data_IF_633044660458
#
_entry.id   IF_633044660458
#
_cell.length_a   1.000
_cell.length_b   1.000
_cell.length_c   1.000
_cell.angle_alpha   90.00
_cell.angle_beta   90.00
_cell.angle_gamma   90.00
#
_symmetry.space_group_name_H-M   'P 1'
#
loop_
_entity.id
_entity.type
_entity.pdbx_description
1 polymer ?
#
# COMPACT_ATOMS: atom_id res chain seq x y z
N UNK A 1 -69.62 -14.72 59.40
CA UNK A 1 -68.18 -13.55 59.25
C UNK A 1 -67.01 -15.07 59.02
N UNK A 2 -67.12 -16.02 58.32
CA UNK A 2 -65.98 -17.02 58.27
C UNK A 2 -65.28 -16.85 56.97
N UNK A 3 -65.60 -16.26 56.22
CA UNK A 3 -65.03 -16.55 54.46
C UNK A 3 -63.98 -15.48 53.99
N UNK A 4 -63.66 -14.66 54.83
CA UNK A 4 -62.56 -13.55 54.41
C UNK A 4 -61.25 -14.66 54.55
N UNK A 5 -60.66 -15.13 55.70
CA UNK A 5 -59.34 -15.97 55.63
C UNK A 5 -58.94 -16.49 54.92
N UNK A 6 -60.26 -17.78 54.62
CA UNK A 6 -59.94 -18.53 53.11
C UNK A 6 -59.45 -18.18 52.32
N UNK A 7 -60.11 -16.67 51.79
CA UNK A 7 -59.91 -16.54 50.15
C UNK A 7 -58.60 -15.84 50.26
N UNK A 8 -58.15 -15.13 51.44
CA UNK A 8 -56.65 -14.57 51.75
C UNK A 8 -55.51 -15.59 51.23
N UNK A 9 -55.60 -17.07 51.99
CA UNK A 9 -54.87 -17.79 51.29
C UNK A 9 -54.58 -18.05 50.60
N UNK A 10 -56.03 -18.41 49.92
CA UNK A 10 -55.87 -18.69 48.01
C UNK A 10 -55.19 -17.22 47.16
N UNK A 11 -55.26 -16.33 47.88
CA UNK A 11 -54.79 -15.35 46.80
C UNK A 11 -53.10 -15.78 47.30
N UNK A 12 -53.02 -15.58 48.60
CA UNK A 12 -51.37 -15.95 49.09
C UNK A 12 -50.57 -16.73 47.96
N UNK A 13 -51.24 -18.13 48.13
CA UNK A 13 -50.80 -19.62 47.43
C UNK A 13 -50.72 -19.26 46.11
N UNK A 14 -52.13 -18.58 45.25
CA UNK A 14 -51.30 -18.01 43.64
C UNK A 14 -50.27 -17.01 43.48
N UNK A 15 -50.32 -16.37 44.11
CA UNK A 15 -49.45 -15.13 43.98
C UNK A 15 -48.26 -16.25 44.48
N UNK A 16 -47.59 -17.20 45.40
CA UNK A 16 -46.55 -17.73 45.84
C UNK A 16 -46.45 -19.15 43.88
N UNK A 17 -47.06 -19.12 43.47
CA UNK A 17 -46.75 -20.18 42.65
C UNK A 17 -46.99 -19.34 41.50
N UNK A 18 -47.45 -18.29 41.06
CA UNK A 18 -47.59 -17.23 40.38
C UNK A 18 -45.99 -16.68 40.18
N UNK A 19 -45.39 -16.24 41.81
CA UNK A 19 -43.86 -16.10 41.66
C UNK A 19 -42.63 -17.40 41.13
N UNK A 20 -43.13 -18.83 41.60
CA UNK A 20 -42.28 -19.46 41.55
C UNK A 20 -42.43 -20.31 40.15
N UNK A 21 -43.38 -19.72 39.27
CA UNK A 21 -43.60 -20.16 37.97
C UNK A 21 -42.87 -19.25 36.86
N UNK A 22 -43.39 -18.01 37.47
CA UNK A 22 -42.01 -16.66 36.76
C UNK A 22 -40.83 -16.81 36.75
N UNK A 23 -40.33 -17.18 38.47
CA UNK A 23 -38.94 -17.17 38.32
C UNK A 23 -38.10 -18.81 37.59
N UNK A 24 -39.20 -19.91 37.21
CA UNK A 24 -38.78 -21.03 36.91
C UNK A 24 -38.49 -20.56 35.16
N UNK A 25 -39.72 -19.42 34.86
CA UNK A 25 -39.24 -19.36 33.33
C UNK A 25 -38.52 -18.68 33.20
N UNK A 26 -38.05 -17.94 34.36
CA UNK A 26 -36.62 -16.45 33.89
C UNK A 26 -35.75 -17.35 33.88
N UNK A 27 -35.87 -18.31 35.03
CA UNK A 27 -34.26 -19.36 35.24
C UNK A 27 -34.02 -20.47 34.08
N UNK A 28 -35.38 -20.89 33.06
CA UNK A 28 -35.18 -21.77 32.08
C UNK A 28 -34.78 -20.57 30.57
N UNK A 29 -35.51 -19.27 30.86
CA UNK A 29 -34.45 -18.78 29.29
C UNK A 29 -33.18 -18.05 29.74
N UNK A 30 -32.38 -18.39 30.74
CA UNK A 30 -31.05 -17.59 31.35
C UNK A 30 -30.29 -18.86 30.46
N UNK A 31 -30.84 -20.25 30.93
CA UNK A 31 -29.94 -21.51 30.40
C UNK A 31 -30.18 -21.92 29.21
N UNK A 32 -31.46 -21.38 28.84
CA UNK A 32 -31.78 -21.37 27.35
C UNK A 32 -30.71 -20.53 26.74
N UNK A 33 -30.79 -19.50 26.87
CA UNK A 33 -29.90 -19.08 25.87
C UNK A 33 -28.33 -18.75 26.78
N UNK A 34 -27.75 -19.30 27.46
CA UNK A 34 -26.28 -19.56 27.62
C UNK A 34 -26.25 -21.34 27.09
N UNK A 35 -27.18 -22.18 26.87
CA UNK A 35 -27.16 -23.21 25.82
C UNK A 35 -26.90 -22.71 24.35
N UNK A 36 -27.68 -21.82 24.20
CA UNK A 36 -27.68 -21.01 22.53
C UNK A 36 -26.27 -20.93 22.19
N UNK A 37 -26.07 -19.79 23.32
CA UNK A 37 -24.51 -19.27 22.66
C UNK A 37 -23.58 -20.38 23.30
N UNK A 38 -23.52 -20.88 24.08
CA UNK A 38 -22.36 -21.99 24.32
C UNK A 38 -22.42 -23.05 23.16
N UNK A 39 -23.35 -23.43 22.39
CA UNK A 39 -23.34 -24.20 21.16
C UNK A 39 -23.32 -23.73 19.95
N UNK A 40 -23.15 -22.44 19.93
CA UNK A 40 -23.05 -21.33 18.97
C UNK A 40 -24.00 -21.68 18.00
N UNK A 41 -25.00 -21.05 18.42
CA UNK A 41 -25.89 -21.21 17.21
C UNK A 41 -26.41 -20.12 16.41
N UNK A 42 -25.82 -19.93 14.90
CA UNK A 42 -25.69 -18.51 14.18
C UNK A 42 -27.33 -17.58 14.17
N UNK A 43 -26.78 -16.54 14.03
CA UNK A 43 -27.62 -15.21 14.10
C UNK A 43 -27.49 -15.05 12.60
N UNK A 44 -28.59 -15.13 11.87
CA UNK A 44 -28.36 -15.05 9.94
C UNK A 44 -28.33 -13.75 9.36
N UNK A 45 -28.26 -12.49 10.34
CA UNK A 45 -27.35 -11.00 9.88
C UNK A 45 -27.14 -10.22 11.35
N UNK A 46 -25.52 -9.65 11.24
CA UNK A 46 -25.02 -9.10 11.75
C UNK A 46 -24.39 -7.61 11.78
N UNK A 47 -23.61 -6.86 12.54
CA UNK A 47 -23.15 -6.09 12.19
C UNK A 47 -21.56 -6.26 12.20
N UNK A 48 -20.87 -5.58 11.93
CA UNK A 48 -18.83 -6.03 12.47
C UNK A 48 -18.88 -4.94 13.21
N UNK A 49 -18.31 -5.48 14.37
CA UNK A 49 -17.49 -4.78 15.63
C UNK A 49 -16.16 -5.05 15.45
N UNK A 50 -15.39 -4.46 15.45
CA UNK A 50 -13.37 -4.18 15.27
C UNK A 50 -13.56 -3.89 17.50
N UNK A 51 -12.20 -4.94 17.76
CA UNK A 51 -11.90 -5.29 19.19
C UNK A 51 -10.42 -5.31 18.95
N UNK A 52 -10.14 -5.25 20.03
CA UNK A 52 -8.65 -4.63 20.01
C UNK A 52 -8.44 -5.92 21.48
N UNK A 53 -7.64 -7.37 21.20
CA UNK A 53 -6.98 -8.21 22.44
C UNK A 53 -5.75 -7.88 22.85
N UNK A 54 -5.52 -7.57 23.79
CA UNK A 54 -4.17 -7.43 24.23
C UNK A 54 -3.07 -8.61 24.31
N UNK A 55 -1.90 -8.20 24.55
CA UNK A 55 -0.92 -9.53 24.92
C UNK A 55 -1.30 -9.73 25.88
N UNK A 56 -1.03 -11.19 25.71
CA UNK A 56 -1.53 -12.38 27.10
C UNK A 56 -2.56 -12.30 28.14
N UNK A 57 -4.00 -11.58 27.55
CA UNK A 57 -4.82 -11.56 27.77
C UNK A 57 -5.37 -13.01 28.08
N UNK A 58 -6.43 -13.18 29.42
CA UNK A 58 -6.70 -14.54 29.38
C UNK A 58 -7.95 -14.89 29.27
N UNK A 59 -8.54 -15.84 28.93
CA UNK A 59 -9.78 -16.10 28.10
C UNK A 59 -11.09 -15.44 28.64
N UNK A 60 -10.97 -15.46 30.20
CA UNK A 60 -11.53 -14.01 30.94
C UNK A 60 -11.89 -12.87 30.24
N UNK A 61 -10.76 -12.30 29.83
CA UNK A 61 -10.35 -11.10 29.59
C UNK A 61 -10.78 -10.54 28.67
N UNK A 62 -10.60 -11.95 27.57
CA UNK A 62 -11.34 -11.53 25.88
C UNK A 62 -12.69 -11.75 26.28
N UNK A 63 -13.09 -13.12 27.24
CA UNK A 63 -15.07 -12.85 26.99
C UNK A 63 -15.34 -11.19 27.53
N UNK A 64 -14.91 -10.79 28.83
CA UNK A 64 -15.79 -9.51 28.79
C UNK A 64 -15.15 -8.10 27.79
N UNK A 65 -13.90 -8.12 26.81
CA UNK A 65 -14.25 -7.42 25.74
C UNK A 65 -15.09 -7.89 24.65
N UNK A 66 -15.57 -9.17 24.50
CA UNK A 66 -16.40 -9.67 23.50
C UNK A 66 -17.70 -9.43 24.25
N UNK A 67 -18.14 -9.22 25.42
CA UNK A 67 -19.45 -9.28 26.08
C UNK A 67 -19.47 -7.31 26.16
N UNK A 68 -18.53 -6.69 26.71
CA UNK A 68 -18.35 -5.16 26.36
C UNK A 68 -18.76 -4.41 24.52
N UNK A 69 -18.59 -5.69 23.57
CA UNK A 69 -18.69 -5.16 22.59
C UNK A 69 -19.82 -5.63 21.88
N UNK A 70 -20.29 -6.24 22.75
CA UNK A 70 -21.95 -6.85 22.09
C UNK A 70 -21.79 -7.93 21.10
N UNK A 71 -20.97 -8.45 20.94
CA UNK A 71 -20.63 -9.68 20.52
C UNK A 71 -21.35 -11.19 21.34
N UNK A 72 -20.66 -11.11 22.27
CA UNK A 72 -21.56 -12.02 22.93
C UNK A 72 -22.29 -11.67 24.24
N UNK A 73 -23.34 -12.31 24.76
CA UNK A 73 -23.83 -12.00 25.97
C UNK A 73 -23.97 -12.46 27.70
N UNK A 74 -23.36 -14.25 27.21
CA UNK A 74 -22.35 -15.12 28.85
C UNK A 74 -20.99 -14.78 28.44
N UNK A 75 -20.46 -14.07 29.25
CA UNK A 75 -19.01 -14.37 29.20
C UNK A 75 -18.25 -15.56 29.45
N UNK A 76 -19.01 -16.74 30.31
CA UNK A 76 -18.59 -17.83 30.94
C UNK A 76 -19.22 -18.72 30.03
N UNK A 77 -20.10 -18.72 28.82
CA UNK A 77 -19.93 -19.58 27.75
C UNK A 77 -18.67 -20.00 26.90
N UNK A 78 -18.95 -18.58 26.48
CA UNK A 78 -17.36 -18.56 25.93
C UNK A 78 -16.15 -19.07 26.25
N UNK A 79 -15.83 -18.44 27.90
CA UNK A 79 -14.72 -19.04 28.52
C UNK A 79 -14.74 -20.60 28.63
N UNK A 80 -16.16 -21.12 28.77
CA UNK A 80 -16.36 -23.09 28.91
C UNK A 80 -15.90 -23.00 27.77
N UNK A 81 -16.44 -22.50 26.26
CA UNK A 81 -16.37 -22.88 24.64
C UNK A 81 -14.25 -23.09 24.48
N UNK A 82 -13.98 -22.33 25.17
CA UNK A 82 -12.45 -22.42 25.02
C UNK A 82 -11.35 -23.33 25.62
N UNK A 83 -11.64 -23.30 27.11
CA UNK A 83 -11.70 -24.30 27.46
C UNK A 83 -11.63 -25.48 27.12
N UNK A 84 -13.12 -26.19 26.06
CA UNK A 84 -13.37 -27.55 25.99
C UNK A 84 -12.49 -27.44 24.52
N UNK A 85 -12.25 -26.59 24.18
CA UNK A 85 -11.96 -26.78 22.44
C UNK A 85 -10.11 -26.95 22.36
N UNK A 86 -10.31 -27.41 21.03
CA UNK A 86 -8.89 -27.13 20.81
C UNK A 86 -7.97 -26.10 20.83
N UNK A 87 -9.10 -24.66 20.81
CA UNK A 87 -8.20 -23.61 20.81
C UNK A 87 -8.06 -23.30 21.91
N UNK A 88 -7.54 -23.74 23.40
CA UNK A 88 -7.31 -23.40 24.15
C UNK A 88 -6.14 -22.71 24.45
N UNK A 89 -5.81 -21.71 24.94
CA UNK A 89 -4.69 -20.69 25.00
C UNK A 89 -3.53 -20.54 23.61
N UNK A 90 -5.01 -20.65 22.49
CA UNK A 90 -4.05 -19.73 21.29
C UNK A 90 -5.09 -18.93 20.77
N UNK A 91 -5.81 -18.00 21.69
CA UNK A 91 -6.31 -16.64 21.05
C UNK A 91 -5.00 -15.93 20.62
N UNK A 92 -4.99 -15.27 19.83
CA UNK A 92 -3.94 -14.25 19.50
C UNK A 92 -4.11 -12.73 19.96
N UNK A 93 -3.25 -11.66 20.50
CA UNK A 93 -3.34 -10.49 20.63
C UNK A 93 -3.28 -10.24 19.07
N UNK A 94 -3.96 -9.23 19.02
CA UNK A 94 -4.39 -7.92 17.71
C UNK A 94 -5.82 -6.98 17.87
N UNK A 95 -5.92 -6.33 16.57
CA UNK A 95 -7.27 -6.33 16.42
C UNK A 95 -7.97 -7.17 15.53
N UNK A 96 -8.95 -7.57 15.87
CA UNK A 96 -9.98 -8.38 15.38
C UNK A 96 -11.15 -7.45 14.20
N UNK A 97 -12.03 -7.74 13.19
CA UNK A 97 -13.29 -7.58 13.01
C UNK A 97 -13.76 -8.53 12.94
N UNK A 98 -15.06 -8.69 14.25
CA UNK A 98 -16.06 -9.70 14.18
C UNK A 98 -17.74 -9.67 14.54
N UNK A 99 -18.10 -10.05 13.45
CA UNK A 99 -19.22 -10.50 12.95
C UNK A 99 -20.44 -10.39 14.62
N UNK A 100 -21.35 -9.41 14.82
CA UNK A 100 -22.46 -9.93 15.92
C UNK A 100 -23.30 -11.04 15.36
N UNK A 101 -23.38 -11.65 14.11
CA UNK A 101 -23.88 -12.75 13.91
C UNK A 101 -23.37 -14.47 13.57
N UNK A 102 -21.88 -14.08 14.23
CA UNK A 102 -21.06 -15.20 14.40
C UNK A 102 -21.19 -15.97 15.25
N UNK A 103 -21.13 -17.25 15.28
CA UNK A 103 -21.27 -18.32 16.25
C UNK A 103 -20.10 -18.01 17.57
N UNK A 104 -20.55 -18.26 18.74
CA UNK A 104 -19.00 -18.42 19.78
C UNK A 104 -17.91 -18.65 19.28
N UNK A 105 -18.07 -20.31 18.40
CA UNK A 105 -17.13 -21.14 17.91
C UNK A 105 -16.16 -20.02 16.46
N UNK A 106 -16.93 -19.86 15.78
CA UNK A 106 -16.53 -18.90 14.64
C UNK A 106 -15.54 -17.91 15.07
N UNK A 107 -16.10 -17.16 16.76
CA UNK A 107 -15.91 -16.09 16.97
C UNK A 107 -14.04 -16.74 17.23
N UNK A 108 -14.28 -17.86 18.23
CA UNK A 108 -12.75 -18.09 18.90
C UNK A 108 -12.14 -18.79 17.80
N UNK A 109 -12.52 -19.19 16.32
CA UNK A 109 -11.76 -19.73 15.35
C UNK A 109 -11.27 -18.68 14.73
N UNK A 110 -11.58 -17.47 14.81
CA UNK A 110 -11.15 -16.30 14.09
C UNK A 110 -9.83 -15.46 15.14
N UNK A 111 -10.44 -15.95 16.49
CA UNK A 111 -9.68 -15.00 17.26
C UNK A 111 -8.15 -16.07 17.65
N UNK A 112 -8.45 -17.44 17.54
CA UNK A 112 -7.23 -18.53 17.26
C UNK A 112 -6.57 -18.30 15.91
N UNK A 113 -6.87 -17.75 14.93
CA UNK A 113 -6.78 -18.03 13.89
C UNK A 113 -5.34 -17.30 13.35
N UNK A 114 -3.63 -17.73 12.97
CA UNK A 114 -2.46 -17.16 12.56
C UNK A 114 -2.72 -17.87 11.11
N UNK A 115 -2.73 -16.78 10.18
CA UNK A 115 -2.11 -17.15 8.64
C UNK A 115 -0.94 -17.51 8.97
N UNK A 116 -0.86 -19.00 7.91
CA UNK A 116 0.00 -19.54 7.71
C UNK A 116 1.23 -18.80 7.11
N UNK A 117 2.55 -18.76 8.02
CA UNK A 117 3.77 -18.30 7.38
C UNK A 117 4.08 -18.78 6.25
N UNK A 118 4.02 -17.87 5.01
CA UNK A 118 3.94 -18.17 3.59
C UNK A 118 5.40 -18.58 3.44
N UNK A 119 5.84 -19.84 3.15
CA UNK A 119 7.24 -19.78 3.06
C UNK A 119 7.83 -19.02 1.50
N UNK A 120 8.76 -18.51 1.54
CA UNK A 120 9.51 -17.71 0.71
C UNK A 120 10.34 -18.61 -0.05
N UNK A 121 9.78 -18.58 -1.44
CA UNK A 121 10.46 -20.04 -2.44
C UNK A 121 11.27 -19.39 -3.72
N UNK A 122 11.64 -17.91 -3.62
CA UNK A 122 12.10 -17.28 -4.18
C UNK A 122 12.17 -15.60 -4.25
N UNK A 123 12.95 -14.83 -4.54
CA UNK A 123 13.64 -13.25 -4.27
C UNK A 123 13.69 -12.57 -5.96
N UNK A 124 12.65 -11.72 -6.05
CA UNK A 124 12.82 -10.79 -6.87
C UNK A 124 13.65 -9.52 -6.45
N UNK A 125 14.57 -8.81 -7.45
CA UNK A 125 15.17 -7.81 -6.96
C UNK A 125 15.23 -7.00 -8.52
N UNK A 126 14.44 -6.38 -8.10
CA UNK A 126 14.10 -4.87 -9.28
C UNK A 126 15.08 -3.83 -8.83
N UNK A 127 16.01 -3.69 -10.11
CA UNK A 127 16.75 -2.23 -9.48
C UNK A 127 16.44 -0.91 -9.56
N UNK A 128 16.96 0.31 -9.17
CA UNK A 128 16.44 1.30 -9.28
C UNK A 128 16.47 1.56 -11.23
N UNK A 129 15.80 2.62 -11.53
CA UNK A 129 15.71 2.70 -12.82
C UNK A 129 14.76 2.14 -14.09
N UNK A 130 14.50 1.07 -13.11
CA UNK A 130 13.87 0.18 -14.29
C UNK A 130 12.18 0.87 -14.48
N UNK A 131 11.94 0.68 -16.15
CA UNK A 131 10.82 0.62 -16.53
C UNK A 131 9.68 -0.36 -16.14
N UNK A 132 8.46 -0.33 -16.25
CA UNK A 132 6.98 -1.29 -15.95
C UNK A 132 7.51 -2.29 -16.74
N UNK A 133 7.94 -2.23 -18.18
CA UNK A 133 8.41 -3.06 -19.34
C UNK A 133 9.62 -4.06 -19.01
N UNK A 134 10.46 -3.85 -18.21
CA UNK A 134 11.69 -4.03 -17.43
C UNK A 134 11.16 -5.12 -16.53
N UNK A 135 10.50 -4.50 -15.14
CA UNK A 135 9.76 -5.44 -14.54
C UNK A 135 9.25 -6.35 -14.97
N UNK A 136 8.42 -6.39 -15.83
CA UNK A 136 7.99 -7.33 -16.53
C UNK A 136 8.49 -8.65 -17.67
N UNK A 137 9.21 -7.89 -18.28
CA UNK A 137 10.71 -8.94 -18.27
C UNK A 137 11.76 -9.45 -17.52
N UNK A 138 11.76 -8.97 -16.28
CA UNK A 138 11.97 -9.89 -14.75
C UNK A 138 11.48 -10.70 -14.35
N UNK A 139 10.18 -10.53 -14.40
CA UNK A 139 9.09 -11.44 -13.79
C UNK A 139 8.85 -13.09 -14.67
N UNK A 140 8.82 -12.87 -16.02
CA UNK A 140 8.98 -13.67 -17.11
C UNK A 140 10.28 -14.81 -16.73
N UNK A 141 11.30 -13.64 -16.74
CA UNK A 141 12.82 -14.27 -16.51
C UNK A 141 12.89 -15.04 -15.38
N UNK A 142 12.31 -15.25 -14.16
CA UNK A 142 12.44 -15.89 -13.22
C UNK A 142 11.22 -16.45 -13.06
N UNK A 143 10.27 -16.80 -13.50
CA UNK A 143 8.75 -17.63 -13.80
C UNK A 143 7.92 -17.32 -13.12
N UNK A 144 8.08 -15.91 -12.35
CA UNK A 144 7.36 -15.32 -11.59
C UNK A 144 5.73 -15.53 -12.50
N UNK A 145 5.87 -14.99 -13.30
CA UNK A 145 4.42 -14.63 -14.50
C UNK A 145 4.96 -13.75 -15.66
N UNK A 146 4.07 -14.43 -17.09
CA UNK A 146 4.27 -14.16 -18.10
C UNK A 146 4.51 -12.32 -18.30
N UNK A 147 5.17 -11.67 -18.99
CA UNK A 147 5.42 -10.11 -19.45
C UNK A 147 3.98 -10.18 -19.49
N UNK A 148 3.42 -10.42 -20.12
CA UNK A 148 2.08 -10.28 -21.02
C UNK A 148 0.55 -10.12 -20.08
N UNK A 149 0.84 -11.24 -18.61
CA UNK A 149 0.25 -10.81 -17.82
C UNK A 149 0.36 -9.95 -16.51
N UNK A 150 1.67 -9.47 -16.73
CA UNK A 150 2.15 -8.33 -15.80
C UNK A 150 1.57 -7.02 -16.42
N UNK A 151 1.94 -7.09 -17.46
CA UNK A 151 1.63 -5.35 -18.34
C UNK A 151 0.06 -5.64 -18.48
N UNK A 152 -0.84 -6.43 -18.82
CA UNK A 152 -2.37 -6.46 -18.33
C UNK A 152 -2.84 -6.03 -17.20
N UNK A 153 -2.14 -6.57 -16.18
CA UNK A 153 -2.70 -6.17 -15.11
C UNK A 153 -2.15 -5.04 -14.51
N UNK A 154 -1.02 -4.35 -14.64
CA UNK A 154 -0.73 -2.81 -14.75
C UNK A 154 -1.91 -1.97 -15.50
N UNK A 155 -1.79 -2.95 -16.89
CA UNK A 155 -3.01 -1.88 -17.79
C UNK A 155 -4.47 -1.66 -16.90
N UNK A 156 -5.06 -2.99 -16.46
CA UNK A 156 -6.53 -3.26 -16.06
C UNK A 156 -6.88 -3.37 -15.19
N UNK A 157 -5.95 -3.41 -13.93
CA UNK A 157 -5.97 -3.96 -12.53
C UNK A 157 -6.54 -2.93 -11.82
N UNK A 158 -6.87 -3.58 -10.52
CA UNK A 158 -7.42 -2.48 -9.61
C UNK A 158 -6.82 -1.77 -8.28
N UNK A 159 -5.64 -0.94 -9.22
CA UNK A 159 -4.47 -0.74 -7.70
C UNK A 159 -4.83 0.44 -6.88
N UNK A 160 -4.86 0.42 -6.33
CA UNK A 160 -4.61 2.01 -5.44
C UNK A 160 -3.30 2.95 -5.33
N UNK A 161 -3.47 3.62 -6.47
CA UNK A 161 -2.07 4.85 -6.81
C UNK A 161 -1.94 5.16 -5.63
N UNK A 162 -0.89 5.47 -5.10
CA UNK A 162 -0.67 6.26 -3.88
C UNK A 162 -0.75 7.37 -3.42
N UNK A 163 -0.73 8.62 -5.15
CA UNK A 163 -1.04 10.25 -4.80
C UNK A 163 -1.74 10.46 -6.47
N UNK A 164 -2.39 11.28 -6.35
CA UNK A 164 -3.27 11.54 -8.09
C UNK A 164 -1.70 12.37 -8.73
N UNK A 165 -2.43 12.86 -9.86
CA UNK A 165 -1.32 13.22 -10.87
C UNK A 165 -1.31 14.82 -10.54
N UNK A 166 -2.16 15.92 -9.38
CA UNK A 166 -2.35 16.91 -8.82
C UNK A 166 -2.97 17.53 -9.85
N UNK A 167 -3.95 17.60 -10.80
CA UNK A 167 -4.31 17.59 -12.29
C UNK A 167 -3.62 18.04 -13.34
N UNK A 168 -2.27 17.13 -13.52
CA UNK A 168 -1.42 17.85 -14.74
C UNK A 168 -2.29 16.86 -15.84
N UNK A 169 -2.20 17.05 -16.70
CA UNK A 169 -2.81 16.59 -18.14
C UNK A 169 -1.43 15.13 -18.36
N UNK A 170 -1.98 14.01 -17.89
CA UNK A 170 -1.43 12.70 -18.50
C UNK A 170 -1.86 12.19 -19.74
N UNK A 171 -2.62 12.90 -20.70
CA UNK A 171 -3.00 12.03 -21.66
C UNK A 171 -1.63 11.96 -22.65
N UNK A 172 -1.84 10.41 -23.16
CA UNK A 172 -0.62 9.92 -23.81
C UNK A 172 0.61 8.96 -23.36
N UNK A 173 0.06 9.86 -21.32
CA UNK A 173 1.35 8.62 -20.34
C UNK A 173 1.15 6.88 -20.43
N UNK A 174 2.00 5.96 -20.85
CA UNK A 174 1.81 4.52 -20.95
C UNK A 174 1.21 3.87 -20.30
N UNK A 175 1.26 3.86 -18.69
CA UNK A 175 1.02 3.62 -17.58
C UNK A 175 0.51 4.55 -16.40
N UNK A 176 -0.40 4.26 -15.92
CA UNK A 176 -0.46 5.17 -14.48
C UNK A 176 0.41 4.66 -13.82
N UNK A 177 0.74 3.61 -13.81
CA UNK A 177 1.22 2.99 -12.26
C UNK A 177 3.02 3.29 -12.45
N UNK A 178 3.86 4.02 -13.75
CA UNK A 178 5.07 4.48 -13.75
C UNK A 178 5.23 5.05 -12.79
N UNK A 179 6.60 5.01 -12.06
CA UNK A 179 7.23 5.41 -11.41
C UNK A 179 6.60 5.45 -9.84
N UNK A 180 5.59 4.25 -9.58
CA UNK A 180 5.27 4.00 -8.47
C UNK A 180 5.76 2.86 -8.23
N UNK A 181 6.28 1.61 -9.04
CA UNK A 181 6.78 0.51 -8.70
C UNK A 181 7.94 0.11 -7.83
N UNK A 182 8.28 0.84 -6.61
CA UNK A 182 9.11 0.57 -5.83
C UNK A 182 10.48 -0.01 -6.11
N UNK A 183 11.36 0.26 -6.35
CA UNK A 183 12.75 -0.88 -6.48
C UNK A 183 13.60 -1.29 -5.06
N UNK A 184 13.06 -2.80 -5.52
CA UNK A 184 13.65 -3.13 -3.94
C UNK A 184 13.73 -5.11 -4.02
N UNK A 185 14.19 -5.48 -3.80
CA UNK A 185 14.15 -7.24 -3.40
C UNK A 185 12.76 -7.27 -2.88
N UNK A 186 11.56 -7.87 -3.33
CA UNK A 186 10.60 -8.87 -2.77
C UNK A 186 10.85 -10.36 -2.84
N UNK A 187 10.20 -10.80 -1.88
CA UNK A 187 9.63 -11.86 -1.81
C UNK A 187 9.10 -12.63 -2.03
N UNK A 188 9.21 -13.60 -2.66
CA UNK A 188 7.94 -14.28 -3.52
C UNK A 188 8.09 -15.91 -3.19
N UNK A 189 5.91 -15.99 -3.19
CA UNK A 189 5.45 -16.91 -2.55
C UNK A 189 5.09 -18.02 -3.30
N UNK A 190 4.71 -19.06 -3.03
CA UNK A 190 4.03 -20.43 -4.56
C UNK A 190 2.80 -18.82 -5.28
N UNK A 191 1.96 -18.83 -4.58
CA UNK A 191 1.14 -18.27 -4.46
C UNK A 191 1.20 -16.53 -5.23
N UNK A 192 2.02 -15.94 -5.27
CA UNK A 192 2.75 -15.06 -5.68
C UNK A 192 1.89 -14.63 -7.43
N UNK A 193 1.08 -13.53 -7.43
CA UNK A 193 0.68 -13.56 -8.86
C UNK A 193 1.10 -11.46 -9.20
N UNK A 194 0.83 -11.04 -10.44
CA UNK A 194 1.03 -10.41 -10.94
C UNK A 194 1.07 -9.01 -9.98
N UNK A 195 -0.96 -9.19 -10.01
CA UNK A 195 -1.64 -8.21 -8.74
C UNK A 195 -1.23 -7.70 -7.83
N UNK A 196 -0.95 -9.31 -7.00
CA UNK A 196 0.10 -9.16 -5.34
C UNK A 196 1.45 -8.63 -5.25
N UNK A 197 2.01 -8.96 -6.50
CA UNK A 197 3.38 -8.33 -6.53
C UNK A 197 3.82 -6.87 -6.62
N UNK A 198 2.26 -6.26 -7.98
CA UNK A 198 2.33 -5.08 -8.03
C UNK A 198 1.83 -4.11 -6.78
N UNK A 199 0.64 -4.73 -5.98
CA UNK A 199 0.07 -4.23 -4.44
C UNK A 199 1.53 -4.10 -3.97
N UNK A 200 2.76 -5.16 -3.22
CA UNK A 200 3.36 -5.08 -2.69
C UNK A 200 4.50 -4.04 -2.81
N UNK A 201 4.98 -3.80 -4.76
CA UNK A 201 5.56 -2.75 -5.33
C UNK A 201 5.06 -1.07 -4.57
N UNK A 202 3.73 -1.26 -4.66
CA UNK A 202 3.16 0.37 -4.37
C UNK A 202 3.07 0.01 -2.89
N UNK A 203 2.98 -0.79 -2.11
CA UNK A 203 3.10 -0.64 -1.04
C UNK A 203 4.18 -0.14 0.17
N UNK A 204 5.41 -0.90 -1.07
CA UNK A 204 6.87 -0.39 -0.77
C UNK A 204 6.68 0.83 -0.85
N UNK A 205 6.24 1.32 -1.81
CA UNK A 205 6.41 3.22 -2.09
C UNK A 205 5.75 4.29 -1.62
N UNK A 206 4.63 3.48 -1.05
CA UNK A 206 4.32 4.12 0.29
C UNK A 206 5.08 4.50 1.39
N UNK A 207 5.62 3.68 1.52
CA UNK A 207 6.38 2.84 2.86
C UNK A 207 7.32 4.18 3.17
N UNK A 208 8.08 4.47 1.83
CA UNK A 208 9.03 5.34 1.15
C UNK A 208 8.86 6.70 1.23
N UNK A 209 7.89 6.74 0.22
CA UNK A 209 7.33 8.19 -0.02
C UNK A 209 6.13 8.57 1.38
N UNK A 210 6.65 9.38 2.25
CA UNK A 210 5.58 9.34 3.70
C UNK A 210 5.23 10.93 3.24
N UNK A 211 4.44 11.53 3.89
CA UNK A 211 4.12 12.59 4.34
C UNK A 211 4.72 13.89 4.17
N UNK A 212 5.88 13.84 5.05
CA UNK A 212 6.99 14.43 5.32
C UNK A 212 7.46 15.20 3.58
N UNK A 213 7.76 14.29 2.59
CA UNK A 213 8.18 14.19 1.50
C UNK A 213 7.34 15.03 0.48
N UNK A 214 5.64 14.75 0.84
CA UNK A 214 4.94 15.57 0.65
C UNK A 214 4.88 16.70 0.82
N UNK A 215 4.87 17.26 1.98
CA UNK A 215 4.92 18.66 2.58
C UNK A 215 5.87 19.10 1.69
N UNK A 216 6.96 18.91 1.58
CA UNK A 216 8.53 19.09 0.61
C UNK A 216 8.20 19.56 -0.32
N UNK A 217 7.77 18.41 -1.38
CA UNK A 217 6.99 19.16 -2.59
C UNK A 217 6.16 20.65 -2.74
N UNK A 218 5.18 19.88 -1.60
CA UNK A 218 4.73 21.45 -1.38
C UNK A 218 4.94 23.00 -1.00
N UNK A 219 6.13 22.44 -0.45
CA UNK A 219 6.89 24.13 -0.18
C UNK A 219 7.88 24.21 -1.45
N UNK A 220 8.25 23.31 -2.23
CA UNK A 220 8.80 23.46 -3.49
C UNK A 220 7.65 24.15 -4.14
N UNK A 221 6.16 23.94 -4.33
CA UNK A 221 5.60 24.52 -5.00
C UNK A 221 5.29 23.38 -6.23
N UNK A 222 5.14 22.39 -5.92
CA UNK A 222 5.24 20.86 -6.94
C UNK A 222 4.03 19.82 -6.17
N UNK A 223 3.45 19.05 -7.05
CA UNK A 223 2.35 18.02 -6.83
C UNK A 223 3.58 17.07 -6.03
N UNK A 224 3.45 15.84 -6.00
CA UNK A 224 4.27 14.94 -5.44
C UNK A 224 3.96 14.03 -6.57
N UNK A 225 3.43 14.00 -7.98
CA UNK A 225 3.52 13.13 -8.89
C UNK A 225 4.85 14.20 -9.96
N UNK A 226 4.98 15.35 -9.86
CA UNK A 226 5.64 16.14 -10.30
C UNK A 226 6.89 15.81 -9.80
N UNK A 227 7.11 15.93 -8.64
CA UNK A 227 8.87 15.00 -7.72
C UNK A 227 8.62 14.30 -8.56
N UNK A 228 7.76 12.50 -8.48
CA UNK A 228 8.20 11.14 -9.18
C UNK A 228 8.44 11.60 -10.55
N UNK A 229 8.03 12.13 -11.37
CA UNK A 229 8.83 12.80 -12.77
C UNK A 229 9.61 13.12 -12.74
N UNK A 230 10.43 14.36 -12.15
CA UNK A 230 11.69 14.99 -12.34
C UNK A 230 12.40 13.85 -11.16
N UNK A 231 12.16 13.09 -10.31
CA UNK A 231 12.71 11.95 -9.77
C UNK A 231 13.58 10.76 -10.86
N UNK A 232 12.25 10.42 -11.43
CA UNK A 232 12.56 9.61 -12.69
C UNK A 232 13.62 9.73 -13.82
N UNK A 233 13.64 11.02 -14.06
CA UNK A 233 14.65 12.08 -14.86
C UNK A 233 16.14 11.53 -14.46
N UNK A 234 16.15 12.56 -12.85
CA UNK A 234 17.40 12.06 -12.35
C UNK A 234 18.06 10.48 -12.29
N UNK A 235 17.10 9.81 -12.01
CA UNK A 235 17.63 8.67 -11.90
C UNK A 235 18.24 8.04 -13.10
N UNK A 236 17.69 8.41 -14.57
CA UNK A 236 18.32 8.24 -15.73
C UNK A 236 19.53 8.83 -16.44
N UNK A 237 19.88 9.88 -15.97
CA UNK A 237 20.85 11.04 -16.21
C UNK A 237 22.16 10.44 -15.47
N UNK A 238 21.21 10.46 -13.26
CA UNK A 238 23.20 10.67 -13.06
C UNK A 238 23.37 9.47 -12.87
N UNK A 239 25.04 9.18 -13.03
CA UNK A 239 25.67 7.75 -12.60
C UNK A 239 26.21 7.68 -11.21
N UNK A 240 26.30 9.18 -11.44
CA UNK A 240 27.53 9.61 -9.76
C UNK A 240 26.22 10.41 -8.74
N UNK A 241 25.69 9.55 -7.49
CA UNK A 241 25.10 9.68 -6.58
C UNK A 241 24.79 11.13 -5.90
N UNK A 242 26.17 11.70 -5.98
CA UNK A 242 26.88 12.98 -5.52
C UNK A 242 26.17 14.23 -6.51
N UNK A 243 25.71 13.88 -7.85
CA UNK A 243 25.28 14.75 -8.71
C UNK A 243 23.81 14.54 -8.67
N UNK A 244 23.16 13.98 -8.31
CA UNK A 244 21.54 13.77 -8.31
C UNK A 244 21.05 15.24 -7.49
N UNK A 245 21.19 15.59 -6.81
CA UNK A 245 20.90 17.13 -6.38
C UNK A 245 21.15 18.22 -7.31
N UNK A 246 22.46 17.95 -7.79
CA UNK A 246 22.86 19.10 -8.84
C UNK A 246 22.52 18.87 -10.08
N UNK A 247 22.00 17.94 -10.87
CA UNK A 247 21.13 17.49 -12.06
C UNK A 247 19.52 17.91 -11.35
N UNK A 248 18.85 17.85 -10.58
CA UNK A 248 17.83 18.45 -9.66
C UNK A 248 17.56 19.56 -9.99
N UNK A 249 18.72 20.50 -9.48
CA UNK A 249 18.68 21.82 -9.20
C UNK A 249 19.14 22.14 -10.88
N UNK A 250 19.64 21.95 -11.80
CA UNK A 250 19.29 22.21 -13.10
C UNK A 250 18.09 21.74 -14.07
N UNK A 251 17.28 20.75 -13.56
CA UNK A 251 16.05 20.55 -13.68
C UNK A 251 14.93 22.12 -13.37
N UNK A 252 15.27 22.23 -12.42
CA UNK A 252 14.28 23.18 -11.73
C UNK A 252 14.82 24.80 -12.34
N UNK A 253 16.03 25.02 -12.36
CA UNK A 253 16.48 25.92 -13.17
C UNK A 253 15.73 26.22 -14.82
N UNK A 254 16.35 24.95 -15.19
CA UNK A 254 15.07 25.41 -16.54
C UNK A 254 14.25 25.74 -16.51
N UNK A 255 13.11 24.34 -15.44
CA UNK A 255 11.50 24.65 -15.72
C UNK A 255 11.25 26.60 -15.26
N UNK A 256 12.31 27.13 -14.33
CA UNK A 256 11.94 28.22 -13.82
C UNK A 256 12.10 29.42 -15.49
N UNK A 257 12.45 29.28 -15.83
CA UNK A 257 12.28 30.17 -17.37
C UNK A 257 11.78 29.56 -18.37
N UNK A 258 11.37 28.55 -18.27
CA UNK A 258 10.79 28.28 -19.10
C UNK A 258 11.80 27.15 -20.30
N UNK A 259 12.52 27.10 -20.25
CA UNK A 259 13.73 26.39 -21.32
C UNK A 259 13.37 24.97 -20.93
N UNK A 260 13.15 24.14 -22.35
CA UNK A 260 13.31 23.20 -22.63
C UNK A 260 13.74 22.19 -21.76
N UNK A 261 13.68 20.91 -20.87
CA UNK A 261 14.27 20.13 -20.50
C UNK A 261 15.42 19.26 -20.79
N UNK A 262 15.19 18.79 -22.88
CA UNK A 262 16.01 18.20 -23.35
C UNK A 262 16.89 17.56 -22.64
N UNK A 263 16.55 16.26 -22.24
CA UNK A 263 17.25 14.88 -21.25
C UNK A 263 16.56 14.04 -22.33
N UNK A 264 18.16 13.32 -22.57
CA UNK A 264 18.33 12.07 -23.58
C UNK A 264 17.09 10.88 -22.80
N UNK A 265 16.75 10.74 -21.32
CA UNK A 265 15.93 9.23 -21.08
C UNK A 265 14.75 9.38 -21.43
N UNK A 266 14.24 10.96 -21.84
CA UNK A 266 12.65 11.07 -22.13
C UNK A 266 12.34 10.87 -23.55
N UNK A 267 13.27 10.69 -23.97
CA UNK A 267 13.47 10.62 -25.91
C UNK A 267 13.63 8.87 -25.95
N UNK A 268 14.66 8.43 -25.08
CA UNK A 268 15.00 6.69 -25.04
C UNK A 268 13.64 5.98 -24.73
N UNK A 269 13.06 6.96 -23.53
CA UNK A 269 11.86 5.63 -22.94
C UNK A 269 11.03 5.31 -23.99
N UNK A 270 10.04 6.45 -24.58
CA UNK A 270 9.49 5.79 -25.79
C UNK A 270 10.04 5.15 -27.13
N UNK A 271 11.38 5.53 -27.77
CA UNK A 271 12.19 5.05 -28.62
C UNK A 271 12.02 4.04 -28.52
N UNK A 272 12.89 3.08 -27.25
CA UNK A 272 12.37 2.02 -27.07
C UNK A 272 11.49 1.04 -26.30
N UNK A 273 10.35 1.53 -26.42
CA UNK A 273 9.35 0.99 -25.84
C UNK A 273 9.70 0.75 -24.14
N UNK A 274 10.42 1.74 -23.25
CA UNK A 274 10.68 1.37 -21.87
C UNK A 274 11.61 0.15 -21.72
N UNK A 275 12.22 0.01 -22.95
CA UNK A 275 13.08 -1.35 -22.73
C UNK A 275 14.52 -0.83 -22.32
N UNK A 276 14.83 0.43 -22.47
CA UNK A 276 16.37 1.15 -22.87
C UNK A 276 17.62 0.52 -23.17
N UNK A 277 17.09 -0.21 -24.52
CA UNK A 277 18.38 -0.70 -24.89
C UNK A 277 19.22 -0.33 -25.81
N UNK A 278 18.64 0.71 -26.21
CA UNK A 278 19.89 1.79 -26.54
C UNK A 278 20.14 2.99 -25.91
N UNK A 279 21.79 2.58 -25.74
CA UNK A 279 22.69 3.52 -25.02
C UNK A 279 22.75 5.01 -25.79
N UNK A 280 22.57 5.50 -26.71
CA UNK A 280 22.73 6.37 -27.47
C UNK A 280 21.58 6.98 -28.11
N UNK A 281 21.46 8.55 -27.93
CA UNK A 281 20.72 9.28 -29.13
C UNK A 281 21.09 10.20 -30.32
N UNK A 282 20.56 9.20 -31.33
CA UNK A 282 20.97 10.70 -32.67
C UNK A 282 20.26 11.62 -32.75
N UNK A 283 20.55 12.56 -33.35
CA UNK A 283 20.10 13.56 -33.89
C UNK A 283 18.42 13.16 -34.53
N UNK A 284 18.46 12.33 -35.50
CA UNK A 284 17.03 11.34 -35.72
C UNK A 284 16.50 11.09 -34.84
N UNK A 285 17.01 10.79 -33.80
CA UNK A 285 15.88 10.11 -32.56
C UNK A 285 15.27 11.64 -31.85
N UNK A 286 16.38 12.64 -31.81
CA UNK A 286 15.51 13.60 -31.27
C UNK A 286 14.14 13.99 -31.86
N UNK A 287 13.82 13.75 -32.65
CA UNK A 287 12.59 14.21 -34.02
C UNK A 287 11.23 13.52 -33.21
N UNK A 288 11.34 12.07 -32.62
CA UNK A 288 10.75 11.21 -32.10
C UNK A 288 9.43 12.37 -31.76
N UNK A 289 8.03 12.18 -32.48
CA UNK A 289 6.77 12.74 -31.93
C UNK A 289 6.23 11.81 -30.71
N UNK A 290 6.39 12.54 -29.40
CA UNK A 290 5.65 12.05 -28.28
C UNK A 290 5.83 12.66 -27.17
N UNK A 291 4.76 12.43 -26.33
CA UNK A 291 4.31 13.13 -25.05
C UNK A 291 5.41 13.45 -24.45
N UNK A 292 6.43 12.42 -23.93
CA UNK A 292 7.98 12.49 -23.06
C UNK A 292 8.81 13.18 -23.84
N UNK A 293 8.63 13.38 -24.97
CA UNK A 293 10.17 13.85 -25.62
C UNK A 293 10.22 15.32 -25.14
N UNK A 294 11.38 16.00 -24.41
CA UNK A 294 11.69 16.94 -23.70
C UNK A 294 12.68 18.20 -24.30
N UNK A 295 12.76 17.26 -25.80
CA UNK A 295 13.12 18.41 -26.52
C UNK A 295 12.49 19.02 -27.75
N UNK A 296 11.09 18.48 -27.63
CA UNK A 296 9.99 19.04 -28.69
C UNK A 296 9.06 19.81 -27.42
N UNK A 297 9.18 18.96 -26.21
CA UNK A 297 7.75 19.60 -25.39
C UNK A 297 8.44 20.38 -24.36
N UNK A 298 8.33 21.85 -24.26
CA UNK A 298 8.29 22.31 -22.66
C UNK A 298 8.00 21.89 -21.73
N UNK A 299 8.41 22.16 -20.52
CA UNK A 299 8.24 21.68 -19.61
C UNK A 299 8.53 20.57 -18.78
N UNK A 300 7.77 19.59 -18.14
CA UNK A 300 7.40 18.40 -17.35
C UNK A 300 7.22 16.96 -18.70
N UNK A 301 7.68 16.17 -18.94
CA UNK A 301 7.21 15.01 -19.67
C UNK A 301 5.80 14.38 -18.78
N UNK A 302 4.62 13.90 -19.79
CA UNK A 302 3.49 13.77 -19.55
C UNK A 302 3.52 12.37 -18.13
N UNK A 303 4.38 11.53 -18.06
CA UNK A 303 4.46 11.17 -16.64
C UNK A 303 5.80 10.63 -16.64
N UNK A 304 5.93 10.07 -15.53
CA UNK A 304 7.61 9.23 -15.38
C UNK A 304 8.05 7.96 -16.35
N UNK A 305 8.99 8.25 -16.37
CA UNK A 305 10.08 7.32 -17.37
C UNK A 305 10.51 5.81 -17.18
N UNK A 306 10.68 6.00 -15.52
CA UNK A 306 11.50 5.10 -14.77
C UNK A 306 11.09 4.98 -13.53
N UNK A 307 10.78 3.48 -12.51
CA UNK A 307 10.89 3.88 -11.32
C UNK A 307 11.77 4.37 -10.72
N UNK A 308 11.92 5.29 -9.91
CA UNK A 308 13.13 5.69 -9.20
C UNK A 308 13.39 5.36 -7.72
N UNK A 309 14.56 5.19 -7.51
CA UNK A 309 15.11 4.98 -5.87
C UNK A 309 15.11 6.23 -5.04
N UNK A 310 15.00 5.90 -4.07
CA UNK A 310 14.84 6.84 -2.64
C UNK A 310 15.68 8.05 -2.86
N UNK A 311 17.34 8.02 -3.64
CA UNK A 311 18.20 9.14 -3.47
C UNK A 311 17.70 9.93 -4.40
N UNK A 312 17.39 9.48 -5.71
CA UNK A 312 17.01 10.15 -7.00
C UNK A 312 15.56 11.04 -6.45
N UNK A 313 14.46 10.51 -5.32
CA UNK A 313 13.38 11.09 -4.91
C UNK A 313 13.56 12.40 -4.06
N UNK A 314 14.87 11.92 -3.17
CA UNK A 314 15.59 12.64 -1.89
C UNK A 314 16.29 14.11 -2.96
N UNK A 315 17.02 13.61 -4.17
CA UNK A 315 17.99 14.86 -4.63
C UNK A 315 16.35 15.95 -5.00
N UNK A 316 15.53 15.40 -5.92
CA UNK A 316 14.90 16.42 -6.38
C UNK A 316 14.54 17.19 -4.98
N UNK A 317 13.32 16.32 -4.03
CA UNK A 317 13.23 17.00 -2.65
C UNK A 317 13.83 18.02 -2.04
N UNK A 318 15.40 18.03 -2.07
CA UNK A 318 16.28 18.52 -1.49
C UNK A 318 17.47 18.72 -2.77
N UNK A 319 17.19 19.68 -3.59
CA UNK A 319 18.19 19.76 -4.65
C UNK A 319 19.18 20.99 -4.56
N UNK A 320 20.34 20.74 -4.65
CA UNK A 320 21.38 21.52 -4.44
C UNK A 320 21.14 23.02 -5.00
N UNK A 321 21.17 24.40 -3.91
CA UNK A 321 21.00 25.87 -4.87
C UNK A 321 22.47 25.58 -5.51
N UNK A 322 22.01 25.82 -7.46
CA UNK A 322 23.17 26.28 -8.18
C UNK A 322 22.35 27.44 -9.23
N UNK A 323 23.22 27.63 -10.25
CA UNK A 323 22.90 28.49 -11.68
C UNK A 323 22.93 28.08 -12.54
N UNK A 324 23.33 26.18 -12.55
CA UNK A 324 23.69 25.94 -13.94
C UNK A 324 21.87 25.45 -14.61
N UNK A 325 22.37 25.21 -15.72
CA UNK A 325 21.72 25.30 -16.72
C UNK A 325 22.25 24.19 -17.84
N UNK A 326 23.57 24.04 -17.69
CA UNK A 326 23.87 22.74 -18.96
C UNK A 326 24.47 22.08 -18.10
N UNK A 327 24.89 20.61 -18.62
CA UNK A 327 25.81 19.83 -18.16
C UNK A 327 26.04 18.82 -19.52
N UNK A 328 27.12 17.94 -19.54
CA UNK A 328 27.69 17.10 -20.49
C UNK A 328 28.63 16.16 -19.77
N UNK A 329 28.71 15.02 -20.37
CA UNK A 329 29.77 13.52 -19.69
C UNK A 329 30.91 14.08 -20.06
N UNK A 330 31.42 14.25 -18.61
CA UNK A 330 33.15 14.72 -18.43
C UNK A 330 34.29 13.55 -19.27
N UNK A 331 35.27 13.72 -20.11
CA UNK A 331 36.19 13.17 -20.62
C UNK A 331 36.55 12.20 -19.63
N UNK A 332 36.27 12.19 -18.25
CA UNK A 332 36.92 11.19 -17.29
C UNK A 332 37.29 10.31 -16.97
N UNK A 333 35.85 9.81 -17.83
CA UNK A 333 35.13 8.34 -18.53
C UNK A 333 34.91 7.37 -17.18
N UNK A 334 34.79 8.67 -15.67
CA UNK A 334 34.30 8.01 -14.82
C UNK A 334 32.73 8.01 -14.24
N UNK A 335 31.93 8.41 -15.46
CA UNK A 335 30.37 8.76 -15.80
C UNK A 335 30.05 10.50 -15.23
N UNK A 336 31.25 11.12 -14.60
CA UNK A 336 30.93 12.18 -13.91
C UNK A 336 30.40 13.32 -15.48
N UNK A 337 30.09 14.42 -14.62
CA UNK A 337 29.23 15.49 -15.40
C UNK A 337 29.84 16.68 -15.45
N UNK A 338 30.27 17.63 -16.60
CA UNK A 338 30.59 18.60 -16.33
C UNK A 338 29.46 19.87 -16.59
N UNK A 339 29.24 20.34 -15.30
CA UNK A 339 28.51 21.26 -15.29
C UNK A 339 28.45 23.28 -15.50
N UNK A 340 28.06 24.01 -16.07
CA UNK A 340 27.53 25.21 -16.75
C UNK A 340 26.53 26.23 -16.35
N UNK A 341 26.56 27.44 -16.42
CA UNK A 341 25.14 28.08 -16.22
C UNK A 341 25.36 28.93 -17.29
N UNK A 342 26.07 29.10 -18.50
CA UNK A 342 26.20 29.75 -19.55
C UNK A 342 26.26 28.79 -21.02
N UNK A 343 25.59 28.94 -22.26
CA UNK A 343 26.02 28.23 -22.99
C UNK A 343 27.57 28.47 -23.49
N UNK A 344 27.68 29.28 -23.49
CA UNK A 344 29.26 29.27 -23.99
C UNK A 344 30.46 28.67 -22.99
N UNK A 345 30.00 28.73 -22.03
CA UNK A 345 31.19 28.02 -20.86
C UNK A 345 30.66 26.51 -21.23
N UNK A 346 29.45 25.68 -21.64
CA UNK A 346 28.85 24.66 -21.95
C UNK A 346 29.85 24.20 -23.23
N UNK A 347 29.62 25.24 -24.35
CA UNK A 347 30.76 24.81 -25.44
C UNK A 347 32.57 24.64 -25.21
N UNK A 348 32.83 25.83 -24.16
CA UNK A 348 34.18 25.80 -24.28
C UNK A 348 34.67 24.40 -22.97
N UNK A 349 33.70 23.99 -22.93
CA UNK A 349 33.85 22.40 -21.82
C UNK A 349 34.13 21.58 -22.75
N UNK A 350 33.16 21.17 -23.79
CA UNK A 350 32.88 19.97 -24.40
C UNK A 350 34.39 19.67 -25.66
#
# INVERSE_FOLDING_TARGET
MKNGKGIKVIIVLVVVIALVVIGGLKIKNVYDGFMDEYKGTESASGTDVTIEIPEGASSKKVAAILHDAGLIKYEYAFVLRVKESEYRGRIQPGTFTLNTGMSTLEMIEELCYVEPVKEVVDTLTIPEGYSIEQIAAKCEEQDICSSEEFLNEVKNGNHQIPFSTGGMNTDGAKYDLQGYLFPATYDIYEDTTAASLIDTMLEKFRSVYTSEYSAKAADLGYTDYQILIMASIVEREAKIDSERPIIAGVIYNRLKIDMMLQMCPTVLYPLTDGMYDKSEVTYDDLEIESPYNTYKNTGLPVGPICNPGQASIEAVLYPDENDYLYYHTSDAGDGSHIFSSTYDEHINTQ
#
